data_IF_310273346834
#
_entry.id   IF_310273346834
#
_cell.length_a   1.000
_cell.length_b   1.000
_cell.length_c   1.000
_cell.angle_alpha   90.00
_cell.angle_beta   90.00
_cell.angle_gamma   90.00
#
_symmetry.space_group_name_H-M   'P 1'
#
loop_
_entity.id
_entity.type
_entity.pdbx_description
1 polymer ?
#
# COMPACT_ATOMS: atom_id res chain seq x y z
N UNK A 1 23.94 -23.88 41.14
CA UNK A 1 23.92 -24.03 39.81
C UNK A 1 22.60 -22.79 39.12
N UNK A 2 23.58 -21.92 38.43
CA UNK A 2 22.52 -20.76 37.45
C UNK A 2 21.16 -21.40 36.57
N UNK A 3 20.21 -21.25 37.20
CA UNK A 3 18.53 -21.88 36.08
C UNK A 3 19.46 -21.14 34.70
N UNK A 4 19.54 -22.22 33.68
CA UNK A 4 19.06 -21.68 32.00
C UNK A 4 17.81 -20.89 31.93
N UNK A 5 17.62 -20.10 30.98
CA UNK A 5 16.25 -18.77 30.86
C UNK A 5 16.18 -19.57 29.43
N UNK A 6 14.92 -19.44 28.36
CA UNK A 6 15.03 -19.63 27.21
C UNK A 6 15.42 -18.86 26.27
N UNK A 7 15.95 -17.70 26.56
CA UNK A 7 16.90 -16.57 26.25
C UNK A 7 18.45 -17.09 25.98
N UNK A 8 18.65 -18.05 26.37
CA UNK A 8 20.16 -18.82 26.49
C UNK A 8 20.32 -20.12 25.88
N UNK A 9 18.93 -20.62 25.20
CA UNK A 9 19.30 -21.61 24.01
C UNK A 9 19.33 -20.64 22.76
N UNK A 10 20.68 -21.31 22.31
CA UNK A 10 20.75 -21.10 21.00
C UNK A 10 20.54 -22.51 20.16
N UNK A 11 19.64 -22.45 19.26
CA UNK A 11 18.82 -23.11 18.25
C UNK A 11 19.74 -23.67 17.01
N UNK A 12 20.64 -22.46 16.84
CA UNK A 12 21.70 -22.56 15.57
C UNK A 12 22.99 -23.33 15.82
N UNK A 13 23.46 -23.49 17.10
CA UNK A 13 24.42 -24.85 17.38
C UNK A 13 23.69 -25.83 17.50
N UNK A 14 24.77 -27.08 17.30
CA UNK A 14 24.47 -28.29 17.03
C UNK A 14 24.37 -28.58 18.69
N UNK A 15 25.27 -28.11 19.96
CA UNK A 15 24.85 -28.46 20.94
C UNK A 15 23.51 -28.37 21.69
N UNK A 16 22.58 -27.72 20.98
CA UNK A 16 21.56 -27.45 21.92
C UNK A 16 20.34 -28.01 20.60
N UNK A 17 20.68 -27.85 19.46
CA UNK A 17 19.66 -28.14 18.58
C UNK A 17 19.39 -29.73 18.51
N UNK A 18 20.53 -30.60 18.56
CA UNK A 18 20.61 -32.03 18.84
C UNK A 18 20.30 -32.87 20.35
N UNK A 19 20.45 -32.00 21.47
CA UNK A 19 20.39 -32.37 22.63
C UNK A 19 18.99 -31.97 23.44
N UNK A 20 18.59 -31.95 24.60
CA UNK A 20 17.55 -32.10 25.25
C UNK A 20 16.72 -30.72 25.34
N UNK A 21 16.85 -29.63 24.13
CA UNK A 21 16.34 -28.43 23.85
C UNK A 21 15.60 -28.91 22.34
N UNK A 22 15.70 -30.15 21.65
CA UNK A 22 15.67 -30.09 20.55
C UNK A 22 13.94 -30.30 20.50
N UNK A 23 12.89 -30.67 20.96
CA UNK A 23 11.59 -30.09 21.36
C UNK A 23 11.19 -28.58 21.22
N UNK A 24 12.23 -27.21 22.34
CA UNK A 24 11.89 -26.02 22.35
C UNK A 24 12.58 -25.69 20.69
N UNK A 25 13.77 -25.61 20.40
CA UNK A 25 14.44 -25.62 19.00
C UNK A 25 13.44 -26.10 17.76
N UNK A 26 13.09 -26.81 17.67
CA UNK A 26 11.92 -27.46 16.69
C UNK A 26 10.26 -26.33 16.87
N UNK A 27 9.98 -26.51 18.10
CA UNK A 27 8.77 -25.37 18.26
C UNK A 27 8.98 -24.16 17.93
N UNK A 28 10.27 -23.47 18.42
CA UNK A 28 10.77 -22.11 17.52
C UNK A 28 10.72 -21.85 16.06
N UNK A 29 11.40 -23.05 15.59
CA UNK A 29 11.33 -23.08 14.25
C UNK A 29 9.58 -23.14 13.38
N UNK A 30 9.07 -24.20 13.92
CA UNK A 30 7.68 -24.00 13.38
C UNK A 30 6.78 -22.69 13.52
N UNK A 31 7.36 -21.86 14.81
CA UNK A 31 6.57 -20.92 15.03
C UNK A 31 7.18 -19.47 13.88
N UNK A 32 8.79 -19.59 13.90
CA UNK A 32 8.98 -19.04 12.99
C UNK A 32 8.41 -19.03 11.24
N UNK A 33 8.65 -20.53 11.03
CA UNK A 33 7.95 -21.01 10.11
C UNK A 33 6.96 -20.34 9.57
N UNK A 34 5.80 -20.93 10.49
CA UNK A 34 4.31 -20.26 10.55
C UNK A 34 3.98 -18.86 10.37
N UNK A 35 4.67 -17.80 11.34
CA UNK A 35 5.03 -16.58 11.41
C UNK A 35 5.02 -16.19 9.84
N UNK A 36 6.22 -16.46 9.03
CA UNK A 36 6.87 -16.11 7.39
C UNK A 36 5.67 -16.70 6.84
N UNK A 37 4.78 -17.76 6.95
CA UNK A 37 3.96 -17.44 5.88
C UNK A 37 3.05 -16.82 6.41
N UNK A 38 2.31 -16.46 7.44
CA UNK A 38 1.46 -15.69 7.74
C UNK A 38 1.99 -14.17 6.89
N UNK A 39 3.11 -13.66 7.07
CA UNK A 39 3.23 -12.58 6.41
C UNK A 39 3.70 -12.42 5.31
N UNK A 40 3.31 -13.77 4.13
CA UNK A 40 3.97 -13.44 2.73
C UNK A 40 1.91 -13.39 2.10
N UNK A 41 1.57 -13.95 3.05
CA UNK A 41 -0.32 -13.48 2.60
C UNK A 41 -0.99 -12.68 1.74
N UNK A 42 0.04 -11.48 2.47
CA UNK A 42 -0.59 -9.61 1.66
C UNK A 42 0.13 -9.78 0.78
N UNK A 43 1.27 -10.13 0.87
CA UNK A 43 2.39 -9.73 -0.62
C UNK A 43 1.92 -10.64 -1.88
N UNK A 44 1.82 -12.24 -1.26
CA UNK A 44 1.05 -12.47 -2.74
C UNK A 44 -0.71 -12.07 -3.26
N UNK A 45 -1.27 -12.16 -2.39
CA UNK A 45 -2.43 -11.10 -2.64
C UNK A 45 -2.09 -9.72 -3.59
N UNK A 46 -1.86 -9.00 -2.97
CA UNK A 46 -1.08 -8.05 -3.66
C UNK A 46 -0.61 -8.27 -5.04
N UNK A 47 0.52 -8.88 -5.33
CA UNK A 47 1.36 -9.54 -6.64
C UNK A 47 0.35 -10.22 -7.53
N UNK A 48 -0.88 -10.93 -7.19
CA UNK A 48 -1.79 -11.57 -8.15
C UNK A 48 -2.91 -10.57 -8.32
N UNK A 49 -3.31 -9.95 -7.12
CA UNK A 49 -4.76 -8.97 -7.29
C UNK A 49 -4.12 -7.38 -8.15
N UNK A 50 -2.92 -6.56 -8.15
CA UNK A 50 -1.93 -5.14 -8.62
C UNK A 50 -2.43 -5.58 -9.88
N UNK A 51 -2.38 -6.35 -10.77
CA UNK A 51 -2.46 -6.02 -12.09
C UNK A 51 -4.17 -6.02 -12.42
N UNK A 52 -4.46 -6.84 -12.16
CA UNK A 52 -6.34 -6.06 -12.40
C UNK A 52 -7.06 -5.28 -11.90
N UNK A 53 -6.27 -4.80 -10.42
CA UNK A 53 -6.96 -3.48 -9.56
C UNK A 53 -6.42 -1.76 -10.54
N UNK A 54 -5.49 -2.23 -11.38
CA UNK A 54 -4.33 -1.49 -11.73
C UNK A 54 -5.34 -1.05 -13.00
N UNK A 55 -5.61 -2.15 -13.78
CA UNK A 55 -6.35 -2.28 -15.37
C UNK A 55 -7.49 -1.63 -14.86
N UNK A 56 -8.21 -1.85 -13.81
CA UNK A 56 -9.43 -1.15 -13.12
C UNK A 56 -9.30 -0.08 -13.28
N UNK A 57 -8.59 0.51 -12.36
CA UNK A 57 -8.50 2.22 -11.99
C UNK A 57 -7.78 2.85 -13.27
N UNK A 58 -6.80 2.23 -13.89
CA UNK A 58 -6.65 2.77 -15.21
C UNK A 58 -8.03 2.92 -16.03
N UNK A 59 -8.79 1.91 -16.07
CA UNK A 59 -9.91 2.72 -17.27
C UNK A 59 -11.47 3.06 -16.63
N UNK A 60 -11.36 3.27 -15.52
CA UNK A 60 -12.65 3.58 -14.49
C UNK A 60 -12.34 4.86 -14.02
N UNK A 61 -11.06 5.13 -13.85
CA UNK A 61 -10.60 6.38 -12.46
C UNK A 61 -10.95 6.29 -11.44
N UNK A 62 -11.36 6.70 -10.77
CA UNK A 62 -12.05 6.28 -9.27
C UNK A 62 -10.64 6.10 -8.20
N UNK A 63 -9.79 6.96 -8.32
CA UNK A 63 -8.25 6.73 -7.87
C UNK A 63 -8.47 7.27 -6.25
N UNK A 64 -9.15 8.23 -5.96
CA UNK A 64 -8.94 8.40 -4.30
C UNK A 64 -10.22 7.79 -3.72
N UNK A 65 -11.19 7.46 -4.69
CA UNK A 65 -12.23 6.18 -4.08
C UNK A 65 -12.09 4.85 -3.27
N UNK A 66 -11.02 4.16 -4.51
CA UNK A 66 -9.89 3.25 -4.42
C UNK A 66 -8.89 2.91 -2.89
N UNK A 67 -8.62 4.60 -3.02
CA UNK A 67 -7.57 4.34 -2.06
C UNK A 67 -8.52 4.65 -0.48
N UNK A 68 -9.68 5.61 -0.46
CA UNK A 68 -10.83 5.49 0.68
C UNK A 68 -11.23 3.74 1.23
N UNK A 69 -11.50 3.09 0.19
CA UNK A 69 -11.79 1.64 -0.01
C UNK A 69 -10.36 0.72 0.74
N UNK A 70 -9.25 1.09 0.08
CA UNK A 70 -7.69 0.86 0.47
C UNK A 70 -7.82 1.04 2.23
N UNK A 71 -8.23 1.88 2.67
CA UNK A 71 -7.71 2.55 4.18
C UNK A 71 -8.64 1.83 5.17
N UNK A 72 -10.20 1.42 4.74
CA UNK A 72 -11.37 1.03 5.38
C UNK A 72 -10.44 -0.62 5.18
N UNK A 73 -10.48 -0.89 4.27
CA UNK A 73 -9.97 -2.27 4.35
C UNK A 73 -8.75 -2.80 5.55
N UNK A 74 -7.58 -1.61 5.56
CA UNK A 74 -6.58 -1.58 6.47
C UNK A 74 -7.36 -1.38 7.91
N UNK A 75 -8.16 -0.37 8.45
CA UNK A 75 -8.56 -0.37 9.17
C UNK A 75 -9.45 -1.64 9.94
N UNK A 76 -10.22 -2.21 8.73
CA UNK A 76 -11.44 -3.28 9.33
C UNK A 76 -10.23 -4.94 9.62
N UNK A 77 -9.11 -4.93 8.65
CA UNK A 77 -7.95 -5.65 9.23
C UNK A 77 -7.48 -5.62 10.45
N UNK A 78 -7.05 -4.07 10.91
CA UNK A 78 -6.28 -4.27 12.38
C UNK A 78 -7.67 -4.40 13.62
N UNK A 79 -9.14 -3.97 12.84
CA UNK A 79 -9.79 -4.18 14.19
C UNK A 79 -10.27 -5.88 14.49
N UNK A 80 -10.14 -6.60 13.15
CA UNK A 80 -9.91 -7.89 13.53
C UNK A 80 -9.19 -8.15 13.84
N UNK A 81 -7.84 -7.57 14.02
CA UNK A 81 -6.32 -8.84 14.90
C UNK A 81 -6.52 -7.86 16.08
N UNK A 82 -7.05 -6.92 16.69
CA UNK A 82 -7.24 -6.72 17.71
C UNK A 82 -8.31 -7.29 18.79
N UNK A 83 -9.39 -8.02 17.96
CA UNK A 83 -10.28 -8.38 18.77
C UNK A 83 -11.28 -10.19 18.27
N UNK A 84 -10.42 -10.45 17.69
CA UNK A 84 -11.02 -11.86 16.72
C UNK A 84 -9.08 -12.65 17.44
N UNK A 85 -9.78 -13.61 18.13
CA UNK A 85 -8.74 -14.49 18.54
C UNK A 85 -8.45 -15.84 17.79
N UNK A 86 -9.62 -16.13 16.56
CA UNK A 86 -9.52 -17.51 15.61
C UNK A 86 -8.62 -17.64 14.75
N UNK A 87 -8.44 -16.36 14.04
CA UNK A 87 -7.57 -16.46 12.69
C UNK A 87 -7.05 -15.41 12.42
N UNK A 88 -5.37 -15.50 12.16
CA UNK A 88 -5.55 -13.83 11.49
C UNK A 88 -5.04 -14.01 9.87
N UNK A 89 -5.64 -15.29 9.38
CA UNK A 89 -5.51 -15.72 8.13
C UNK A 89 -6.64 -14.61 7.45
N UNK A 90 -7.86 -14.11 8.07
CA UNK A 90 -9.00 -13.27 7.70
C UNK A 90 -8.65 -11.77 7.46
N UNK A 91 -7.45 -10.98 8.84
CA UNK A 91 -7.38 -9.84 8.66
C UNK A 91 -6.27 -9.91 7.81
N UNK A 92 -5.44 -10.97 7.36
CA UNK A 92 -4.38 -10.97 6.19
C UNK A 92 -4.99 -10.47 5.15
N UNK A 93 -5.79 -11.51 4.80
CA UNK A 93 -6.63 -11.26 3.36
C UNK A 93 -7.00 -9.43 2.83
N UNK A 94 -7.89 -9.18 4.01
CA UNK A 94 -8.18 -7.82 3.57
C UNK A 94 -7.20 -6.81 3.59
N UNK A 95 -5.49 -6.99 4.56
CA UNK A 95 -4.42 -6.60 4.76
C UNK A 95 -4.07 -6.55 3.11
N UNK A 96 -3.68 -7.85 2.76
CA UNK A 96 -3.61 -8.21 1.04
C UNK A 96 -4.25 -7.32 -0.21
N UNK A 97 -5.49 -7.13 0.09
CA UNK A 97 -6.58 -6.36 -1.07
C UNK A 97 -6.35 -4.86 -0.40
N UNK A 98 -5.99 -4.33 0.70
CA UNK A 98 -5.79 -2.91 0.50
C UNK A 98 -4.41 -3.02 0.09
N UNK A 99 -3.53 -3.08 0.88
CA UNK A 99 -2.05 -3.05 -0.04
C UNK A 99 -2.55 -3.65 -1.60
N UNK A 100 -2.80 -4.00 -2.28
CA UNK A 100 -2.92 -4.35 -3.73
C UNK A 100 -3.79 -3.10 -4.43
N UNK A 101 -4.95 -2.66 -3.57
CA UNK A 101 -5.15 -1.17 -4.57
C UNK A 101 -4.40 0.10 -3.97
N UNK A 102 -3.86 0.20 -3.02
CA UNK A 102 -2.95 1.53 -2.69
C UNK A 102 -1.59 1.04 -3.51
N UNK A 103 -1.18 0.01 -3.65
CA UNK A 103 0.06 -0.05 -4.75
C UNK A 103 -0.19 0.54 -5.80
N UNK A 104 -1.28 0.32 -6.64
CA UNK A 104 -2.06 0.09 -7.75
C UNK A 104 -2.28 1.92 -8.40
N UNK A 105 -2.48 2.59 -7.26
CA UNK A 105 -3.35 4.07 -7.33
C UNK A 105 -2.45 5.01 -6.78
N UNK A 106 -1.87 4.76 -5.87
CA UNK A 106 -0.82 5.76 -5.19
C UNK A 106 0.43 6.50 -6.36
N UNK A 107 1.15 5.32 -6.54
CA UNK A 107 2.37 5.94 -7.31
C UNK A 107 1.64 6.90 -8.80
N UNK A 108 0.92 5.66 -9.41
CA UNK A 108 0.51 7.02 -10.45
C UNK A 108 0.05 8.56 -10.22
N UNK A 109 -1.22 8.42 -8.77
CA UNK A 109 -1.59 9.79 -8.20
C UNK A 109 -0.42 10.80 -8.39
N UNK A 110 0.97 10.34 -8.20
CA UNK A 110 1.83 11.52 -7.42
C UNK A 110 2.04 12.03 -9.35
N UNK A 111 2.41 11.36 -10.41
CA UNK A 111 2.78 11.53 -11.94
C UNK A 111 1.45 12.24 -12.13
N UNK A 112 -0.21 12.53 -11.20
CA UNK A 112 -0.66 12.88 -12.06
C UNK A 112 -0.88 14.67 -11.65
N UNK A 113 -0.59 15.03 -10.29
CA UNK A 113 -0.99 15.91 -9.53
C UNK A 113 0.28 16.50 -9.64
N UNK A 114 1.61 16.44 -10.51
CA UNK A 114 2.84 17.31 -10.57
C UNK A 114 3.38 17.35 -11.83
N UNK A 115 3.44 19.00 -11.42
CA UNK A 115 4.51 18.67 -13.49
C UNK A 115 5.92 17.89 -13.70
N UNK A 116 6.42 17.63 -15.08
CA UNK A 116 6.73 16.68 -15.26
C UNK A 116 8.37 16.98 -14.50
N UNK A 117 9.03 18.19 -14.77
CA UNK A 117 9.90 18.88 -14.08
C UNK A 117 10.20 18.27 -12.91
N UNK A 118 9.33 18.88 -12.07
CA UNK A 118 9.46 18.22 -10.51
C UNK A 118 8.95 16.97 -10.04
N UNK A 119 8.80 15.75 -10.90
CA UNK A 119 8.60 14.31 -10.39
C UNK A 119 9.59 13.64 -9.54
N UNK A 120 10.67 14.10 -10.33
CA UNK A 120 12.07 13.32 -8.84
C UNK A 120 11.67 13.90 -7.88
N UNK A 121 11.49 15.14 -7.52
CA UNK A 121 11.29 15.98 -5.60
C UNK A 121 10.98 15.07 -5.30
N UNK A 122 9.05 15.26 -6.42
CA UNK A 122 8.14 14.64 -5.85
C UNK A 122 7.92 12.98 -5.35
N UNK A 123 8.76 12.20 -5.73
CA UNK A 123 8.86 11.18 -5.28
C UNK A 123 10.33 11.04 -4.25
N UNK A 124 10.75 11.84 -4.40
CA UNK A 124 12.09 11.75 -3.60
C UNK A 124 11.80 12.39 -1.84
N UNK A 125 10.34 13.12 -1.68
CA UNK A 125 9.67 13.65 -0.87
C UNK A 125 8.87 12.07 0.08
N UNK A 126 8.25 12.13 -1.17
CA UNK A 126 7.15 10.78 -0.89
C UNK A 126 8.03 9.59 -0.01
N UNK A 127 9.10 8.91 -0.57
CA UNK A 127 9.90 8.23 -0.50
C UNK A 127 10.65 8.46 1.03
N UNK A 128 10.67 9.58 1.17
CA UNK A 128 11.60 9.99 2.46
C UNK A 128 10.59 10.20 3.56
N UNK A 129 9.14 9.93 3.38
CA UNK A 129 8.36 9.46 4.24
C UNK A 129 7.95 8.51 4.92
N UNK A 130 8.35 7.60 3.92
CA UNK A 130 8.23 6.21 3.86
C UNK A 130 9.45 5.53 4.72
N UNK A 131 10.74 6.07 4.55
CA UNK A 131 11.75 5.98 5.32
C UNK A 131 11.70 6.22 6.72
N UNK A 132 11.01 7.35 6.88
CA UNK A 132 10.91 8.09 8.51
C UNK A 132 9.73 6.75 8.97
N UNK A 133 8.88 6.48 8.38
CA UNK A 133 7.31 5.50 9.03
C UNK A 133 8.40 4.27 9.31
N UNK A 134 9.22 3.58 8.11
CA UNK A 134 9.97 2.43 8.28
C UNK A 134 10.60 2.59 9.75
N UNK A 135 10.98 3.37 10.21
CA UNK A 135 12.01 3.55 11.67
C UNK A 135 11.10 4.08 12.60
N UNK A 136 9.98 4.90 12.51
CA UNK A 136 9.15 5.13 13.71
C UNK A 136 8.11 3.91 14.07
N UNK A 137 7.34 3.40 13.09
CA UNK A 137 6.49 2.38 13.48
C UNK A 137 6.98 1.15 14.57
N UNK A 138 8.22 0.58 13.87
CA UNK A 138 8.72 -0.28 14.85
C UNK A 138 9.24 0.03 15.95
N UNK A 139 9.92 1.24 16.24
CA UNK A 139 10.08 1.57 17.24
C UNK A 139 8.96 2.18 18.17
N UNK A 140 7.74 2.85 17.71
CA UNK A 140 6.40 2.82 18.37
C UNK A 140 6.42 1.57 19.37
N UNK A 141 5.91 0.17 18.18
CA UNK A 141 5.75 -0.76 18.73
C UNK A 141 6.75 -1.86 19.85
N UNK A 142 7.85 -1.50 19.30
CA UNK A 142 8.76 -1.92 20.70
C UNK A 142 8.53 -1.34 22.14
N UNK A 143 8.01 0.02 22.06
CA UNK A 143 7.83 0.75 23.72
C UNK A 143 6.70 0.16 23.95
N UNK A 144 5.43 0.06 23.39
CA UNK A 144 4.28 -0.27 23.52
C UNK A 144 4.38 -1.81 24.03
N UNK A 145 5.34 -2.44 23.78
CA UNK A 145 5.56 -3.87 24.02
C UNK A 145 6.19 -4.07 25.26
N UNK A 146 6.73 -2.92 25.21
CA UNK A 146 7.35 -2.99 26.36
C UNK A 146 6.41 -2.55 28.10
N UNK A 147 5.48 -1.92 27.48
CA UNK A 147 4.95 -0.86 28.48
C UNK A 147 3.86 -2.76 29.15
N UNK A 148 3.67 -3.13 28.01
CA UNK A 148 2.09 -3.93 28.36
C UNK A 148 2.57 -5.27 28.60
N UNK A 149 3.96 -6.03 27.99
CA UNK A 149 4.50 -7.55 28.12
C UNK A 149 3.43 -8.45 27.30
N UNK A 150 2.77 -7.68 26.16
CA UNK A 150 1.65 -8.06 25.03
C UNK A 150 1.85 -7.27 23.77
N UNK A 151 1.79 -7.85 22.92
CA UNK A 151 1.42 -6.98 21.57
C UNK A 151 -0.18 -6.76 21.61
N UNK A 152 -1.17 -7.99 21.99
CA UNK A 152 -2.74 -7.77 21.98
C UNK A 152 -2.86 -6.93 23.08
N UNK A 153 -3.99 -5.78 23.07
CA UNK A 153 -4.77 -5.55 22.25
C UNK A 153 -4.61 -3.91 21.74
N UNK A 154 -2.90 -3.33 22.79
CA UNK A 154 -2.66 -2.06 23.31
C UNK A 154 -2.18 -1.69 21.62
N UNK A 155 -1.01 -2.41 21.02
CA UNK A 155 -0.06 -2.80 19.65
C UNK A 155 -1.26 -2.47 18.47
N UNK A 156 -1.78 -3.56 18.65
CA UNK A 156 -3.59 -2.80 17.69
C UNK A 156 -4.52 -1.85 17.44
N UNK A 157 -4.20 -1.32 18.79
CA UNK A 157 -5.02 -0.11 18.90
C UNK A 157 -4.44 1.14 18.25
N UNK A 158 -2.85 1.08 18.70
CA UNK A 158 -2.39 2.11 17.82
C UNK A 158 -2.31 1.89 16.35
N UNK A 159 -2.28 0.64 15.72
CA UNK A 159 -2.21 0.68 14.23
C UNK A 159 -3.81 1.43 13.73
N UNK A 160 -5.14 0.67 14.51
CA UNK A 160 -6.15 1.14 14.55
C UNK A 160 -6.28 2.86 14.30
N UNK A 161 -5.73 3.22 15.39
CA UNK A 161 -5.62 4.45 15.29
C UNK A 161 -4.90 5.72 14.07
N UNK A 162 -4.29 4.72 13.51
CA UNK A 162 -3.34 5.28 12.59
C UNK A 162 -4.11 4.94 11.39
N UNK A 163 -4.75 4.13 10.85
CA UNK A 163 -6.16 3.55 9.88
C UNK A 163 -6.60 4.71 9.77
N UNK A 164 -7.33 5.10 11.32
CA UNK A 164 -8.47 5.59 11.09
C UNK A 164 -8.17 7.29 11.01
N UNK A 165 -7.19 7.69 11.24
CA UNK A 165 -6.18 8.92 10.46
C UNK A 165 -5.76 9.14 9.31
N UNK A 166 -5.41 7.74 8.39
CA UNK A 166 -5.67 7.94 7.43
C UNK A 166 -6.86 7.90 6.61
N UNK A 167 -7.49 7.07 7.00
CA UNK A 167 -9.28 7.07 6.27
C UNK A 167 -9.51 8.16 6.73
N UNK A 168 -9.73 9.44 7.60
CA UNK A 168 -9.84 10.65 7.94
C UNK A 168 -9.50 11.45 6.68
N UNK A 169 -7.85 11.08 6.43
CA UNK A 169 -6.64 11.89 5.37
C UNK A 169 -7.70 11.69 4.17
N UNK A 170 -7.80 10.40 3.54
CA UNK A 170 -8.18 9.95 2.21
C UNK A 170 -9.96 10.49 2.44
N UNK A 171 -10.50 10.65 2.96
CA UNK A 171 -12.16 11.16 2.78
C UNK A 171 -12.23 12.93 2.58
N UNK A 172 -11.18 12.89 3.45
CA UNK A 172 -10.69 14.71 3.10
C UNK A 172 -10.24 14.95 1.46
N UNK A 173 -9.32 14.22 1.37
CA UNK A 173 -8.75 14.28 -0.17
C UNK A 173 -9.78 14.18 -0.87
N UNK A 174 -10.76 13.39 -0.84
CA UNK A 174 -11.77 12.74 -1.68
C UNK A 174 -13.03 14.20 -2.08
N UNK A 175 -13.08 14.72 -0.86
CA UNK A 175 -13.85 15.91 -0.64
C UNK A 175 -13.23 17.26 -1.18
N UNK A 176 -12.04 17.35 -1.06
CA UNK A 176 -11.55 18.30 -1.65
C UNK A 176 -11.25 18.26 -2.97
N UNK A 177 -11.02 16.97 -3.95
CA UNK A 177 -11.41 16.60 -5.23
C UNK A 177 -12.28 16.95 -5.69
N UNK A 178 -13.66 16.76 -5.34
CA UNK A 178 -15.26 16.74 -5.39
C UNK A 178 -15.17 18.37 -5.55
N UNK A 179 -14.61 19.30 -4.38
CA UNK A 179 -14.94 20.32 -4.61
C UNK A 179 -14.09 21.39 -5.80
N UNK A 180 -12.72 20.98 -5.67
CA UNK A 180 -11.58 21.79 -6.65
C UNK A 180 -11.44 21.53 -7.98
N UNK A 181 -12.43 20.27 -7.82
CA UNK A 181 -12.17 19.66 -9.52
C UNK A 181 -10.50 19.28 -10.43
N UNK A 182 -9.62 18.78 -9.13
CA UNK A 182 -8.31 18.45 -9.90
C UNK A 182 -8.36 17.25 -10.85
N UNK A 183 -9.67 16.42 -11.31
CA UNK A 183 -9.41 15.00 -11.79
C UNK A 183 -8.97 13.88 -11.68
N UNK A 184 -8.83 13.66 -10.35
CA UNK A 184 -8.08 12.66 -9.91
C UNK A 184 -8.96 11.37 -9.68
N UNK A 185 -10.54 11.49 -10.22
CA UNK A 185 -11.03 10.43 -10.10
C UNK A 185 -11.39 10.03 -11.50
N UNK A 186 -11.04 10.81 -12.08
CA UNK A 186 -11.32 10.74 -13.87
C UNK A 186 -10.34 9.88 -14.45
N UNK A 187 -11.00 9.14 -15.29
CA UNK A 187 -10.21 7.90 -15.69
C UNK A 187 -9.06 9.24 -16.96
N UNK A 188 -7.63 8.70 -17.00
CA UNK A 188 -6.77 8.84 -17.91
C UNK A 188 -6.71 8.97 -19.27
N UNK A 189 -7.35 10.43 -19.60
CA UNK A 189 -7.84 10.42 -21.34
C UNK A 189 -6.12 9.71 -21.81
N UNK A 190 -6.95 9.16 -23.19
CA UNK A 190 -5.74 8.19 -23.82
C UNK A 190 -5.16 9.48 -24.72
N UNK A 191 -4.51 9.96 -24.28
CA UNK A 191 -3.71 10.83 -25.65
C UNK A 191 -3.31 9.83 -26.82
N UNK A 192 -4.26 10.19 -28.04
CA UNK A 192 -3.68 9.59 -29.28
C UNK A 192 -2.93 10.61 -30.00
N UNK A 193 -1.30 11.02 -29.95
CA UNK A 193 -1.05 11.97 -30.98
C UNK A 193 -1.01 11.49 -32.47
N UNK A 194 -2.19 12.21 -32.93
CA UNK A 194 -2.40 11.81 -34.26
C UNK A 194 -1.52 12.19 -35.32
N UNK A 195 -0.20 13.01 -35.11
CA UNK A 195 0.48 13.38 -35.74
C UNK A 195 1.99 13.01 -35.68
N UNK A 196 2.12 11.48 -35.96
CA UNK A 196 3.32 10.47 -36.10
C UNK A 196 3.01 10.33 -37.30
N UNK A 197 2.45 11.16 -38.56
CA UNK A 197 3.00 10.83 -39.72
C UNK A 197 3.91 11.95 -40.42
N UNK A 198 4.82 12.10 -39.37
CA UNK A 198 5.77 13.21 -40.57
C UNK A 198 7.04 13.00 -39.88
N UNK A 199 7.52 12.16 -40.05
CA UNK A 199 9.14 12.46 -40.29
C UNK A 199 10.03 12.82 -39.18
N UNK A 200 11.15 11.74 -38.78
CA UNK A 200 12.70 11.82 -38.57
C UNK A 200 12.77 11.58 -36.72
N UNK A 201 13.72 10.68 -36.55
CA UNK A 201 14.37 10.20 -35.22
C UNK A 201 14.11 11.59 -34.56
N UNK A 202 13.41 11.43 -33.44
CA UNK A 202 14.21 11.78 -32.01
C UNK A 202 12.36 11.78 -31.08
N UNK A 203 12.72 10.63 -30.05
CA UNK A 203 11.61 10.29 -29.31
C UNK A 203 11.58 11.84 -28.73
N UNK A 204 11.26 13.16 -28.78
CA UNK A 204 11.21 14.21 -27.94
C UNK A 204 9.30 14.12 -27.05
N UNK A 205 9.48 13.74 -25.59
CA UNK A 205 8.11 14.26 -24.75
C UNK A 205 8.30 15.53 -24.70
N UNK A 206 7.51 16.33 -26.19
CA UNK A 206 6.95 17.39 -25.82
C UNK A 206 5.37 17.45 -25.08
N UNK A 207 6.17 18.21 -23.39
CA UNK A 207 4.67 18.59 -22.98
C UNK A 207 4.25 20.11 -23.07
N UNK A 208 4.37 20.33 -24.05
CA UNK A 208 3.32 21.96 -24.40
C UNK A 208 1.81 22.11 -23.87
N UNK A 209 1.61 22.96 -23.34
CA UNK A 209 0.81 23.09 -22.72
C UNK A 209 -0.46 24.19 -23.55
N UNK A 210 -1.95 23.01 -23.39
CA UNK A 210 -3.14 23.73 -23.60
C UNK A 210 -3.97 22.77 -23.42
N UNK A 211 -4.59 22.33 -22.13
CA UNK A 211 -5.23 20.93 -21.84
C UNK A 211 -7.14 21.42 -22.38
N UNK A 212 -7.05 21.23 -23.77
CA UNK A 212 -8.39 20.91 -24.64
C UNK A 212 -8.54 19.16 -24.85
N UNK A 213 -9.05 18.64 -23.50
CA UNK A 213 -9.75 17.37 -23.73
C UNK A 213 -10.69 17.24 -24.62
N UNK A 214 -10.48 16.45 -25.84
CA UNK A 214 -11.31 16.13 -26.69
C UNK A 214 -11.92 14.77 -26.09
N UNK A 215 -13.35 14.60 -26.03
CA UNK A 215 -13.42 13.06 -26.36
C UNK A 215 -13.85 12.83 -27.44
N UNK A 216 -13.41 11.53 -27.54
CA UNK A 216 -13.46 10.62 -29.19
C UNK A 216 -14.55 9.79 -28.82
N UNK A 217 -15.38 9.72 -29.70
CA UNK A 217 -17.18 8.69 -30.15
C UNK A 217 -16.29 8.04 -30.62
N UNK A 218 -17.39 6.04 -30.35
CA UNK A 218 -16.46 5.84 -31.41
C UNK A 218 -16.30 5.44 -32.22
N UNK A 219 -17.32 6.31 -33.36
CA UNK A 219 -16.79 6.01 -35.13
C UNK A 219 -15.65 7.28 -35.25
N UNK A 220 -15.14 7.80 -34.06
CA UNK A 220 -13.64 8.46 -34.53
C UNK A 220 -13.64 9.74 -35.27
N UNK A 221 -15.11 10.29 -35.01
CA UNK A 221 -15.26 11.89 -34.82
C UNK A 221 -15.12 12.39 -33.88
N UNK A 222 -14.59 13.92 -33.94
CA UNK A 222 -14.27 14.76 -32.53
C UNK A 222 -15.30 15.48 -32.73
N UNK A 223 -15.80 15.45 -31.10
CA UNK A 223 -17.02 16.47 -30.80
C UNK A 223 -16.38 17.28 -29.63
N UNK A 224 -16.59 18.56 -30.91
CA UNK A 224 -16.49 19.85 -30.47
C UNK A 224 -17.29 20.38 -28.92
N UNK A 225 -16.79 20.55 -28.18
CA UNK A 225 -17.01 21.42 -26.90
C UNK A 225 -18.46 21.90 -26.70
N UNK A 226 -19.14 22.08 -25.74
CA UNK A 226 -19.98 23.13 -25.50
C UNK A 226 -19.89 23.31 -23.83
N UNK A 227 -19.88 24.81 -23.96
CA UNK A 227 -19.03 25.63 -23.09
C UNK A 227 -19.74 25.73 -21.43
#
# INVERSE_FOLDING_TARGET
>A
YESLDASDVNCVDSFWADACTMDYCDGKRDASEKAGIMMSIPFFLGAISSPFIGALSDRYGYRLLLTTCSCLALLIAHLLLAFDDKSPVVPLVFQGVGFSIYAAVLWPMVACVTETQYLGIAYGVLVSFINISLSFFPMAVAALYEVSNSYLPDVELFFVGSATCGLALSLCMTYVDWKSGVGLNEPAAVFVDVNADALDDDVSFSSEGNKQGYLLSDDGNIMEERL
#
